data_IF_362288928145
#
_entry.id   IF_362288928145
#
_cell.length_a   1.000
_cell.length_b   1.000
_cell.length_c   1.000
_cell.angle_alpha   90.00
_cell.angle_beta   90.00
_cell.angle_gamma   90.00
#
_symmetry.space_group_name_H-M   'P 1'
#
loop_
_entity.id
_entity.type
_entity.pdbx_description
1 polymer ?
#
# COMPACT_ATOMS: atom_id res chain seq x y z
N UNK A 1 -15.87 -16.79 -1.25
CA UNK A 1 -15.07 -16.73 0.00
C UNK A 1 -14.02 -14.93 -0.08
N UNK A 2 -14.21 -14.18 0.84
CA UNK A 2 -13.59 -13.04 0.68
C UNK A 2 -12.31 -13.43 1.03
N UNK A 3 -11.01 -13.32 0.48
CA UNK A 3 -9.58 -13.79 1.19
C UNK A 3 -9.35 -12.70 1.67
N UNK A 4 -8.37 -13.00 2.83
CA UNK A 4 -7.81 -12.20 4.16
C UNK A 4 -7.28 -10.71 3.30
N UNK A 5 -6.58 -11.16 2.35
CA UNK A 5 -5.99 -9.68 1.04
C UNK A 5 -6.74 -9.05 0.78
N UNK A 6 -7.67 -9.61 0.60
CA UNK A 6 -9.09 -8.92 0.00
C UNK A 6 -9.74 -7.88 1.61
N UNK A 7 -10.03 -8.63 2.32
CA UNK A 7 -10.43 -7.82 3.48
C UNK A 7 -9.69 -6.82 4.58
N UNK A 8 -8.71 -7.12 4.37
CA UNK A 8 -7.58 -6.01 4.80
C UNK A 8 -7.38 -4.71 4.00
N UNK A 9 -7.04 -5.37 2.53
CA UNK A 9 -7.33 -4.00 1.48
C UNK A 9 -8.49 -3.06 1.45
N UNK A 10 -9.84 -3.17 2.14
CA UNK A 10 -10.75 -2.67 2.20
C UNK A 10 -10.75 -1.99 3.58
N UNK A 11 -10.30 -3.06 4.44
CA UNK A 11 -10.01 -1.73 6.03
C UNK A 11 -8.84 -0.45 5.27
N UNK A 12 -7.88 -1.14 4.77
CA UNK A 12 -6.87 -0.08 4.60
C UNK A 12 -7.08 1.04 3.81
N UNK A 13 -8.29 1.04 2.85
CA UNK A 13 -9.01 1.71 2.05
C UNK A 13 -9.88 2.54 3.19
N UNK A 14 -10.88 2.19 3.91
CA UNK A 14 -11.46 3.01 4.75
C UNK A 14 -10.73 4.25 5.36
N UNK A 15 -9.76 3.55 6.13
CA UNK A 15 -8.83 3.94 7.10
C UNK A 15 -8.37 5.47 6.40
N UNK A 16 -7.46 5.61 5.15
CA UNK A 16 -7.29 6.20 3.95
C UNK A 16 -8.07 7.10 4.10
N UNK A 17 -9.42 7.34 3.72
CA UNK A 17 -10.37 8.31 3.49
C UNK A 17 -10.89 8.56 4.49
N UNK A 18 -11.23 8.09 5.60
CA UNK A 18 -11.61 8.68 6.71
C UNK A 18 -9.93 9.58 7.52
N UNK A 19 -8.76 9.28 7.00
CA UNK A 19 -7.99 9.89 7.07
C UNK A 19 -7.81 11.42 6.42
N UNK A 20 -8.16 11.13 4.92
CA UNK A 20 -8.00 11.96 3.97
C UNK A 20 -9.14 13.29 4.52
N UNK A 21 -10.39 13.11 5.16
CA UNK A 21 -11.53 13.43 5.06
C UNK A 21 -11.21 14.33 6.28
N UNK A 22 -10.91 13.47 7.46
CA UNK A 22 -10.17 14.57 8.76
C UNK A 22 -8.94 15.21 9.00
N UNK A 23 -7.94 14.85 8.03
CA UNK A 23 -6.96 15.35 8.26
C UNK A 23 -6.31 16.14 7.01
N UNK A 24 -7.06 16.16 5.45
CA UNK A 24 -6.44 16.44 4.57
C UNK A 24 -5.55 15.19 3.88
N UNK A 25 -5.09 14.06 4.51
CA UNK A 25 -4.48 13.80 4.00
C UNK A 25 -4.08 12.09 4.69
N UNK A 26 -3.54 11.28 3.65
CA UNK A 26 -3.28 9.64 4.20
C UNK A 26 -1.73 9.38 4.39
N UNK A 27 -1.46 8.42 5.48
CA UNK A 27 -0.27 7.65 5.55
C UNK A 27 -0.14 6.04 5.50
N UNK A 28 0.09 5.54 4.53
CA UNK A 28 0.59 3.95 4.73
C UNK A 28 2.15 3.86 4.70
N UNK A 29 2.37 3.14 5.81
CA UNK A 29 3.33 2.33 5.73
C UNK A 29 3.36 1.09 5.88
N UNK A 30 3.96 0.18 4.58
CA UNK A 30 4.24 -1.21 4.18
C UNK A 30 5.41 -1.62 4.68
N UNK A 31 4.84 -2.90 4.80
CA UNK A 31 6.32 -4.03 4.82
C UNK A 31 6.65 -4.55 3.26
N UNK A 32 7.52 -5.01 2.84
CA UNK A 32 8.19 -6.27 1.45
C UNK A 32 7.68 -7.38 1.95
N UNK A 33 8.17 -7.78 0.86
CA UNK A 33 7.57 -9.63 0.91
C UNK A 33 6.58 -9.90 -0.16
N UNK A 34 6.20 -11.35 0.12
CA UNK A 34 4.96 -12.29 -1.09
C UNK A 34 3.23 -11.75 -0.42
N UNK A 35 3.37 -12.10 0.50
CA UNK A 35 2.20 -11.24 1.13
C UNK A 35 1.46 -10.29 0.86
N UNK A 36 2.09 -8.76 1.20
CA UNK A 36 1.42 -7.91 0.99
C UNK A 36 1.11 -7.59 -0.67
N UNK A 37 1.72 -7.95 -2.16
CA UNK A 37 1.52 -7.96 -2.80
C UNK A 37 -0.27 -8.35 -3.36
N UNK A 38 -0.91 -8.98 -2.61
CA UNK A 38 -1.83 -9.34 -2.92
C UNK A 38 -3.14 -8.40 -2.39
N UNK A 39 -2.77 -7.71 -1.18
CA UNK A 39 -3.32 -6.48 -0.69
C UNK A 39 -3.16 -5.45 -1.07
N UNK A 40 -1.98 -4.94 -2.11
CA UNK A 40 -1.64 -3.85 -3.01
C UNK A 40 -2.65 -3.95 -4.05
N UNK A 41 -2.41 -5.31 -5.10
CA UNK A 41 -3.23 -5.63 -5.90
C UNK A 41 -4.30 -5.04 -6.06
N UNK A 42 -5.11 -5.63 -4.72
CA UNK A 42 -6.52 -5.14 -4.19
C UNK A 42 -6.81 -3.43 -3.80
N UNK A 43 -5.94 -2.82 -3.32
CA UNK A 43 -5.70 -1.72 -2.95
C UNK A 43 -6.22 -0.95 -3.79
N UNK A 44 -5.18 -0.78 -4.94
CA UNK A 44 -5.15 -0.10 -5.99
C UNK A 44 -6.08 -0.08 -7.04
N UNK A 45 -6.99 -1.33 -6.85
CA UNK A 45 -8.57 -1.14 -7.36
C UNK A 45 -9.25 -0.21 -6.41
N UNK A 46 -9.41 -0.15 -5.25
CA UNK A 46 -10.58 0.62 -4.05
C UNK A 46 -10.17 2.35 -4.56
N UNK A 47 -11.64 3.12 -4.34
CA UNK A 47 -11.02 4.55 -4.42
C UNK A 47 -10.66 4.96 -3.03
N UNK A 48 -9.51 5.38 -3.54
CA UNK A 48 -8.76 6.21 -2.82
C UNK A 48 -8.22 7.52 -3.42
N UNK A 49 -8.34 9.05 -3.28
CA UNK A 49 -7.92 10.07 -3.33
C UNK A 49 -6.13 9.72 -3.32
N UNK A 50 -5.49 8.97 -3.93
CA UNK A 50 -4.01 8.58 -3.62
C UNK A 50 -3.07 10.02 -4.08
N UNK A 51 -3.79 10.94 -4.78
CA UNK A 51 -3.00 12.30 -4.69
C UNK A 51 -2.84 13.36 -3.28
N UNK A 52 -3.71 12.62 -1.87
CA UNK A 52 -3.75 12.80 -0.97
C UNK A 52 -2.86 11.89 0.19
N UNK A 53 -2.22 10.78 -0.65
CA UNK A 53 -1.88 9.78 -0.08
C UNK A 53 -0.43 9.86 -0.19
N UNK A 54 0.41 9.77 1.02
CA UNK A 54 1.87 9.72 0.93
C UNK A 54 1.95 7.96 1.63
N UNK A 55 2.87 7.05 0.83
CA UNK A 55 3.25 5.64 0.55
C UNK A 55 4.92 5.64 1.23
N UNK A 56 4.82 5.09 2.03
CA UNK A 56 6.87 5.00 2.93
C UNK A 56 6.77 3.13 3.05
N UNK A 57 8.12 2.80 3.03
CA UNK A 57 8.43 1.38 3.96
C UNK A 57 8.60 1.53 5.15
N UNK A 58 8.00 0.28 5.68
CA UNK A 58 8.57 0.35 7.35
C UNK A 58 10.13 -0.06 7.37
N UNK A 59 10.32 -0.94 6.39
CA UNK A 59 12.23 -1.18 6.13
C UNK A 59 12.52 -1.18 4.59
N UNK A 60 13.41 -1.12 4.36
CA UNK A 60 14.56 -1.38 3.12
C UNK A 60 15.89 -2.01 3.40
N UNK A 61 15.46 -2.27 1.83
CA UNK A 61 16.88 -3.03 1.54
C UNK A 61 18.22 -2.23 1.18
N UNK A 62 19.13 -2.31 1.67
CA UNK A 62 20.27 -1.43 0.61
C UNK A 62 20.99 -2.05 -0.64
N UNK A 63 19.76 -1.76 -1.13
CA UNK A 63 19.98 -2.37 -3.32
C UNK A 63 19.02 -0.97 -4.07
N UNK A 64 20.10 -1.07 -4.92
CA UNK A 64 19.03 -0.26 -6.20
C UNK A 64 17.80 -0.03 -5.76
N UNK A 65 16.59 1.07 -6.27
CA UNK A 65 15.34 0.85 -6.25
C UNK A 65 14.71 -0.16 -7.39
N UNK A 66 15.08 -0.44 -8.56
CA UNK A 66 15.19 -1.27 -9.58
C UNK A 66 15.55 -2.74 -9.53
N UNK A 67 16.36 -3.57 -7.81
CA UNK A 67 16.57 -4.58 -7.51
C UNK A 67 15.64 -5.00 -7.74
N UNK A 68 15.12 -6.68 -8.06
CA UNK A 68 14.33 -7.55 -7.42
C UNK A 68 14.01 -7.81 -6.00
N UNK A 69 15.02 -7.61 -5.33
CA UNK A 69 14.81 -7.58 -3.66
C UNK A 69 14.40 -6.03 -3.18
N UNK A 70 14.05 -5.28 -4.04
CA UNK A 70 13.79 -3.63 -3.47
C UNK A 70 12.56 -3.86 -3.24
N UNK A 71 11.93 -3.37 -2.20
CA UNK A 71 10.61 -2.98 -1.04
C UNK A 71 9.75 -2.24 -1.83
N UNK A 72 10.79 -1.32 -2.46
CA UNK A 72 10.24 0.12 -3.21
C UNK A 72 10.04 -0.30 -4.66
N UNK A 73 10.69 -1.20 -5.00
CA UNK A 73 10.45 -1.65 -6.29
C UNK A 73 8.81 -2.54 -6.54
N UNK A 74 8.93 -3.21 -5.51
CA UNK A 74 7.52 -3.81 -4.69
C UNK A 74 6.53 -3.32 -5.27
N UNK A 75 6.53 -2.23 -3.99
CA UNK A 75 5.13 -1.07 -4.07
C UNK A 75 4.87 -0.64 -5.06
N UNK A 76 5.83 0.43 -5.99
CA UNK A 76 6.04 0.71 -7.16
C UNK A 76 5.22 -0.08 -8.36
N UNK A 77 5.45 -1.40 -8.46
CA UNK A 77 5.03 -2.32 -9.35
C UNK A 77 3.52 -2.99 -8.88
N UNK A 78 3.05 -2.96 -7.60
CA UNK A 78 1.92 -3.53 -7.64
C UNK A 78 1.02 -2.50 -6.73
N UNK A 79 1.03 -1.23 -6.24
CA UNK A 79 0.46 -0.32 -5.78
C UNK A 79 0.53 1.12 -6.66
#
# INVERSE_FOLDING_TARGET
MIDAAHALADELAAALREGIETRGRGLLAVSGGRTPRHVFERLRELEVDWSKVTVTLIDERWVAPDHPESNELLVRTHL
#
